data_IF_395480212543
#
_entry.id   IF_395480212543
#
_cell.length_a   1.000
_cell.length_b   1.000
_cell.length_c   1.000
_cell.angle_alpha   90.00
_cell.angle_beta   90.00
_cell.angle_gamma   90.00
#
_symmetry.space_group_name_H-M   'P 1'
#
loop_
_entity.id
_entity.type
_entity.pdbx_description
1 polymer ?
#
# COMPACT_ATOMS: atom_id res chain seq x y z
N UNK A 1 -6.28 0.32 -9.88
CA UNK A 1 -4.65 0.48 -9.85
C UNK A 1 -4.16 1.32 -10.93
N UNK A 2 -4.92 1.58 -12.59
CA UNK A 2 -4.32 2.32 -13.39
C UNK A 2 -3.68 3.37 -13.22
N UNK A 3 -2.35 4.02 -13.00
CA UNK A 3 -2.51 5.58 -13.22
C UNK A 3 -1.82 5.83 -14.82
N UNK A 4 -2.33 7.63 -14.84
CA UNK A 4 -1.81 7.79 -15.89
C UNK A 4 0.29 7.29 -15.90
N UNK A 5 0.36 6.74 -17.26
CA UNK A 5 1.82 6.12 -17.73
C UNK A 5 1.96 5.11 -16.94
N UNK A 6 1.37 4.98 -15.71
CA UNK A 6 2.22 3.26 -14.87
C UNK A 6 1.18 2.72 -14.21
N UNK A 7 1.77 1.85 -13.76
CA UNK A 7 0.84 1.04 -12.74
C UNK A 7 0.95 1.26 -11.10
N UNK A 8 0.08 0.80 -10.26
CA UNK A 8 0.78 0.72 -8.65
C UNK A 8 1.87 -0.25 -8.13
N UNK A 9 1.99 -1.45 -8.64
CA UNK A 9 2.97 -2.12 -8.37
C UNK A 9 3.80 -1.95 -8.89
N UNK A 10 4.00 -0.98 -10.32
CA UNK A 10 5.57 -0.95 -10.97
C UNK A 10 6.10 0.31 -9.93
N UNK A 11 5.17 1.16 -8.98
CA UNK A 11 5.73 1.90 -8.53
C UNK A 11 6.43 1.72 -6.68
N UNK A 12 5.31 0.52 -6.55
CA UNK A 12 5.39 0.05 -5.34
C UNK A 12 7.33 -0.55 -5.68
N UNK A 13 7.72 -1.77 -6.14
CA UNK A 13 8.85 -2.12 -6.61
C UNK A 13 9.36 -0.83 -6.80
N UNK A 14 9.41 -0.24 -7.52
CA UNK A 14 10.49 0.95 -7.64
C UNK A 14 10.95 1.86 -6.14
N UNK A 15 9.68 1.72 -5.39
CA UNK A 15 10.04 2.28 -4.08
C UNK A 15 10.57 1.09 -2.92
N UNK A 16 10.33 -0.02 -3.52
CA UNK A 16 10.92 -1.49 -2.97
C UNK A 16 12.42 -1.45 -3.02
N UNK A 17 12.52 -1.28 -4.00
CA UNK A 17 14.34 -1.19 -4.46
C UNK A 17 15.13 0.31 -4.28
N UNK A 18 14.55 1.45 -3.90
CA UNK A 18 15.02 2.75 -3.40
C UNK A 18 15.37 2.50 -1.66
N UNK A 19 16.94 2.24 -1.33
CA UNK A 19 17.11 2.42 -0.18
C UNK A 19 16.98 3.07 0.86
N UNK A 20 16.27 4.41 0.46
CA UNK A 20 15.99 5.43 1.24
C UNK A 20 14.11 5.07 1.20
N UNK A 21 13.54 4.20 0.43
CA UNK A 21 12.17 4.59 0.68
C UNK A 21 11.66 2.94 1.38
N UNK A 22 12.70 2.05 0.75
CA UNK A 22 12.77 0.36 0.92
C UNK A 22 11.55 -0.33 2.43
N UNK A 23 11.39 0.30 3.36
CA UNK A 23 10.88 0.45 4.11
C UNK A 23 9.93 0.86 5.04
N UNK A 24 9.29 2.40 3.82
CA UNK A 24 8.36 3.29 4.02
C UNK A 24 7.44 1.83 3.82
N UNK A 25 5.98 1.90 5.09
CA UNK A 25 4.79 1.78 4.70
C UNK A 25 4.10 2.44 3.59
N UNK A 26 3.55 1.57 2.63
CA UNK A 26 2.68 1.72 1.90
C UNK A 26 1.19 1.42 1.44
N UNK A 27 0.58 2.31 1.54
CA UNK A 27 -0.67 2.24 1.53
C UNK A 27 -1.88 2.26 -0.23
N UNK A 28 -2.50 1.64 -0.41
CA UNK A 28 -2.84 1.16 -2.07
C UNK A 28 -4.78 1.53 -1.44
N UNK A 29 -4.38 2.85 -2.51
CA UNK A 29 -6.25 3.22 -2.45
C UNK A 29 -6.83 2.57 -3.95
N UNK A 30 -7.32 2.27 -4.25
CA UNK A 30 -8.06 2.02 -5.48
C UNK A 30 -9.60 1.98 -5.45
N UNK A 31 -10.59 2.24 -6.62
CA UNK A 31 -11.50 2.31 -6.78
C UNK A 31 -12.47 0.75 -7.46
N UNK A 32 -10.90 -0.07 -7.25
CA UNK A 32 -11.79 -1.34 -8.27
C UNK A 32 -11.43 -2.32 -7.05
N UNK A 33 -12.78 -2.73 -6.96
CA UNK A 33 -13.03 -3.81 -6.03
C UNK A 33 -12.33 -5.22 -5.70
N UNK A 34 -11.17 -5.30 -5.93
CA UNK A 34 -10.06 -6.39 -5.93
C UNK A 34 -9.18 -6.29 -5.17
N UNK A 35 -9.11 -6.19 -3.91
CA UNK A 35 -7.75 -6.17 -3.14
C UNK A 35 -6.86 -7.07 -3.43
N UNK A 36 -7.61 -8.12 -3.67
CA UNK A 36 -7.05 -9.85 -3.42
C UNK A 36 -5.91 -9.63 -4.48
N UNK A 37 -6.46 -9.53 -6.21
CA UNK A 37 -5.63 -8.79 -7.23
C UNK A 37 -4.11 -8.40 -7.08
N UNK A 38 -4.62 -7.03 -6.41
CA UNK A 38 -3.49 -5.93 -5.84
C UNK A 38 -2.48 -6.57 -5.11
N UNK A 39 -2.73 -7.08 -3.71
CA UNK A 39 -2.13 -7.25 -2.93
C UNK A 39 -1.10 -9.07 -3.92
N UNK A 40 -1.81 -9.75 -4.21
CA UNK A 40 -1.17 -10.74 -5.13
C UNK A 40 -0.40 -9.75 -6.29
N UNK A 41 -0.36 -9.10 -6.92
CA UNK A 41 0.64 -8.57 -7.40
C UNK A 41 2.01 -7.88 -7.19
N UNK A 42 1.85 -8.01 -5.51
CA UNK A 42 3.23 -7.06 -4.53
C UNK A 42 3.75 -8.29 -3.58
N UNK A 43 4.93 -8.05 -4.09
CA UNK A 43 5.95 -9.90 -3.19
C UNK A 43 5.87 -8.92 -1.51
N UNK A 44 5.35 -8.09 -1.45
CA UNK A 44 5.60 -7.64 0.15
C UNK A 44 4.08 -7.29 0.76
N UNK A 45 3.67 -8.06 0.92
CA UNK A 45 2.32 -7.89 1.88
C UNK A 45 1.89 -7.55 3.50
N UNK A 46 3.31 -7.51 3.93
CA UNK A 46 3.88 -7.29 5.32
C UNK A 46 4.13 -5.95 5.29
N UNK A 47 4.95 -5.02 4.48
CA UNK A 47 4.97 -3.57 4.06
C UNK A 47 3.51 -2.96 3.32
N UNK A 48 2.64 -3.53 2.75
CA UNK A 48 1.87 -3.02 2.25
C UNK A 48 0.15 -2.96 2.82
N UNK A 49 -0.73 -2.16 2.64
CA UNK A 49 -2.02 -2.45 3.00
C UNK A 49 -3.21 -1.73 1.89
N UNK A 50 -3.84 -2.07 1.41
CA UNK A 50 -5.15 -1.77 0.28
C UNK A 50 -6.47 -1.34 1.39
N UNK A 51 -6.94 -0.39 0.91
CA UNK A 51 -8.21 0.66 1.48
C UNK A 51 -9.04 0.75 -0.25
N UNK A 52 -10.44 0.17 -0.37
CA UNK A 52 -10.81 0.57 -1.44
C UNK A 52 -11.66 2.17 -1.33
N UNK A 53 -11.76 2.86 -2.48
CA UNK A 53 -12.43 3.92 -1.99
C UNK A 53 -14.23 3.74 -2.93
N UNK A 54 -15.24 4.44 -1.94
CA UNK A 54 -15.26 5.45 -1.01
C UNK A 54 -14.47 4.91 0.53
N UNK A 55 -13.23 5.61 0.63
CA UNK A 55 -12.88 5.02 2.39
C UNK A 55 -13.20 5.66 3.65
N UNK A 56 -13.85 4.80 4.52
CA UNK A 56 -14.20 5.32 5.65
C UNK A 56 -13.22 6.03 6.61
N UNK A 57 -13.13 7.36 6.99
CA UNK A 57 -12.19 8.21 7.92
C UNK A 57 -11.68 7.05 8.75
N UNK A 58 -12.56 6.64 9.69
CA UNK A 58 -11.95 5.92 10.92
C UNK A 58 -11.73 4.77 10.64
N UNK A 59 -11.93 3.91 9.23
CA UNK A 59 -11.12 2.67 8.57
C UNK A 59 -9.60 3.46 8.25
N UNK A 60 -9.66 4.18 7.56
CA UNK A 60 -8.06 5.18 7.24
C UNK A 60 -7.57 5.37 8.27
N UNK A 61 -8.06 5.82 9.92
CA UNK A 61 -7.31 5.80 10.86
C UNK A 61 -6.61 4.98 11.87
N UNK A 62 -7.61 3.98 11.45
CA UNK A 62 -7.13 2.84 12.13
C UNK A 62 -5.99 1.82 11.57
N UNK A 63 -6.03 1.73 10.16
CA UNK A 63 -5.37 1.47 9.02
C UNK A 63 -3.72 2.34 9.17
N UNK A 64 -3.72 3.37 9.07
CA UNK A 64 -2.26 4.46 9.54
C UNK A 64 -1.91 4.26 10.71
N UNK A 65 -2.51 4.10 11.91
CA UNK A 65 -1.86 3.74 12.85
C UNK A 65 -1.46 2.29 13.28
N UNK A 66 -2.20 1.36 12.39
CA UNK A 66 -1.82 -0.20 12.72
C UNK A 66 -0.35 -0.08 11.88
N UNK A 67 -0.13 0.59 10.87
CA UNK A 67 1.24 0.84 9.50
C UNK A 67 2.08 1.23 10.22
N UNK A 68 2.05 2.58 10.93
CA UNK A 68 3.06 2.88 12.13
C UNK A 68 3.05 2.13 13.25
N UNK A 69 2.59 1.82 13.76
CA UNK A 69 2.79 1.25 15.02
C UNK A 69 3.94 -0.12 14.66
N UNK A 70 3.47 -1.15 13.68
CA UNK A 70 4.86 -1.75 13.09
C UNK A 70 6.14 -1.67 12.93
N UNK A 71 5.93 -0.47 12.07
CA UNK A 71 7.20 0.05 12.14
C UNK A 71 8.24 0.90 12.56
N UNK A 72 7.90 1.25 13.94
CA UNK A 72 8.55 1.45 15.32
C UNK A 72 9.53 0.19 15.66
N UNK A 73 8.90 -1.12 15.76
CA UNK A 73 9.70 -2.08 16.07
C UNK A 73 10.69 -3.23 15.15
N UNK A 74 10.85 -2.16 13.95
CA UNK A 74 12.39 -2.45 13.16
C UNK A 74 13.29 -2.48 13.02
#
# INVERSE_FOLDING_TARGET
>A
YHMPGNTGSHLFESLRRNNATKTTPILFMSGEADPEHILNEVSDSAGARFLPKPVKLDEFRKTIREMLAGSQEA
#
